data_IF_102726969067
#
_entry.id   IF_102726969067
#
_cell.length_a   1.000
_cell.length_b   1.000
_cell.length_c   1.000
_cell.angle_alpha   90.00
_cell.angle_beta   90.00
_cell.angle_gamma   90.00
#
_symmetry.space_group_name_H-M   'P 1'
#
loop_
_entity.id
_entity.type
_entity.pdbx_description
1 polymer ?
#
# COMPACT_ATOMS: atom_id res chain seq x y z
N UNK A 1 -7.89 -24.36 19.41
CA UNK A 1 -6.90 -23.00 19.59
C UNK A 1 -5.96 -23.51 17.33
N UNK A 2 -6.55 -22.54 16.99
CA UNK A 2 -5.99 -22.58 15.57
C UNK A 2 -4.36 -22.53 15.88
N UNK A 3 -3.41 -23.59 15.92
CA UNK A 3 -1.86 -23.69 15.37
C UNK A 3 -1.88 -22.31 14.37
N UNK A 4 -0.53 -21.93 14.33
CA UNK A 4 0.00 -21.67 13.30
C UNK A 4 0.62 -22.09 11.66
N UNK A 5 0.32 -21.82 10.85
CA UNK A 5 0.70 -23.37 9.31
C UNK A 5 2.29 -23.10 9.28
N UNK A 6 2.94 -22.33 10.30
CA UNK A 6 4.30 -22.63 10.18
C UNK A 6 5.19 -23.85 10.63
N UNK A 7 4.35 -24.04 11.94
CA UNK A 7 4.39 -25.53 12.43
C UNK A 7 4.79 -26.38 11.76
N UNK A 8 3.81 -26.49 9.91
CA UNK A 8 4.29 -27.48 9.29
C UNK A 8 5.44 -27.72 8.87
N UNK A 9 6.77 -26.93 9.18
CA UNK A 9 7.87 -27.15 8.23
C UNK A 9 8.29 -27.12 10.04
N UNK A 10 8.32 -26.80 10.89
CA UNK A 10 9.28 -27.38 12.23
C UNK A 10 8.64 -28.15 12.91
N UNK A 11 9.87 -28.40 13.82
CA UNK A 11 9.48 -29.60 15.18
C UNK A 11 9.03 -29.12 15.79
N UNK A 12 8.10 -29.52 17.08
CA UNK A 12 7.52 -29.18 18.25
C UNK A 12 8.91 -28.91 18.79
N UNK A 13 8.60 -27.86 19.70
CA UNK A 13 9.48 -27.23 20.90
C UNK A 13 10.22 -28.35 21.66
N UNK A 14 11.25 -28.46 22.08
CA UNK A 14 12.33 -28.98 22.87
C UNK A 14 12.91 -28.27 23.84
N UNK A 15 13.33 -28.87 25.32
CA UNK A 15 14.05 -28.11 26.33
C UNK A 15 15.66 -28.74 26.24
N UNK A 16 16.56 -27.91 25.69
CA UNK A 16 18.36 -28.25 25.93
C UNK A 16 18.67 -28.48 27.43
N UNK A 17 19.35 -28.78 27.44
CA UNK A 17 20.75 -28.74 28.81
C UNK A 17 20.63 -27.71 29.51
N UNK A 18 20.98 -26.93 28.90
CA UNK A 18 20.72 -25.63 29.40
C UNK A 18 19.53 -24.66 29.59
N UNK A 19 18.22 -25.27 29.63
CA UNK A 19 17.01 -25.13 29.68
C UNK A 19 16.83 -24.52 28.44
N UNK A 20 16.72 -23.51 27.58
CA UNK A 20 16.36 -22.98 26.58
C UNK A 20 15.78 -24.02 25.85
N UNK A 21 14.38 -23.56 25.25
CA UNK A 21 13.26 -23.97 24.23
C UNK A 21 14.01 -23.86 22.94
N UNK A 22 14.19 -24.70 21.82
CA UNK A 22 14.70 -24.81 20.81
C UNK A 22 13.76 -25.52 19.56
N UNK A 23 13.20 -25.31 18.58
CA UNK A 23 12.71 -25.66 17.46
C UNK A 23 13.59 -26.03 16.50
N UNK A 24 13.64 -27.74 15.31
CA UNK A 24 14.23 -27.34 14.67
C UNK A 24 13.57 -27.59 13.38
N UNK A 25 13.86 -27.01 12.16
CA UNK A 25 13.88 -26.91 10.73
C UNK A 25 13.91 -28.19 10.07
N UNK A 26 12.62 -28.49 9.48
CA UNK A 26 12.42 -29.98 9.06
C UNK A 26 13.66 -29.88 7.42
N UNK A 27 13.42 -29.14 6.96
CA UNK A 27 14.11 -28.90 5.63
C UNK A 27 15.36 -28.43 5.56
N UNK A 28 16.48 -27.86 6.84
CA UNK A 28 17.40 -27.91 6.85
C UNK A 28 18.20 -28.37 8.41
N UNK A 29 17.60 -29.08 9.04
CA UNK A 29 17.68 -29.34 10.49
C UNK A 29 18.41 -28.75 11.40
N UNK A 30 18.12 -27.21 10.81
CA UNK A 30 18.45 -25.77 11.83
C UNK A 30 17.93 -25.51 13.10
N UNK A 31 18.85 -25.22 14.15
CA UNK A 31 18.44 -24.92 15.23
C UNK A 31 18.10 -23.98 16.15
N UNK A 32 16.85 -23.39 16.22
CA UNK A 32 16.47 -22.02 15.76
C UNK A 32 15.95 -21.71 17.92
N UNK A 33 16.25 -20.90 18.02
CA UNK A 33 15.10 -20.24 19.56
C UNK A 33 14.23 -20.21 19.70
N UNK A 34 13.67 -20.08 20.58
CA UNK A 34 11.84 -20.94 20.89
C UNK A 34 11.90 -19.93 22.03
N UNK A 35 11.27 -18.77 22.03
CA UNK A 35 10.64 -17.78 23.35
C UNK A 35 9.41 -17.48 22.97
N UNK A 36 8.52 -17.93 23.15
CA UNK A 36 6.98 -17.75 22.53
C UNK A 36 6.08 -16.94 21.41
N UNK A 37 6.93 -17.20 20.71
CA UNK A 37 6.64 -16.30 19.12
C UNK A 37 7.48 -16.88 18.18
N UNK A 38 6.41 -17.83 17.03
CA UNK A 38 7.31 -17.98 15.76
C UNK A 38 8.06 -17.24 14.52
N UNK A 39 8.27 -16.30 15.25
CA UNK A 39 9.44 -15.05 14.32
C UNK A 39 10.59 -15.54 13.54
N UNK A 40 11.13 -16.33 14.37
CA UNK A 40 12.27 -17.31 14.08
C UNK A 40 12.33 -17.66 13.32
N UNK A 41 11.75 -19.25 13.46
CA UNK A 41 10.64 -19.84 12.24
C UNK A 41 10.51 -19.10 10.84
N UNK A 42 9.76 -17.86 10.43
CA UNK A 42 9.06 -17.24 9.68
C UNK A 42 10.34 -16.65 9.04
N UNK A 43 11.29 -15.97 9.71
CA UNK A 43 13.09 -15.29 8.77
C UNK A 43 13.60 -16.43 8.31
N UNK A 44 13.55 -17.63 8.91
CA UNK A 44 14.53 -18.90 8.57
C UNK A 44 13.69 -19.50 7.47
N UNK A 45 12.72 -19.66 7.53
CA UNK A 45 12.18 -20.43 6.07
C UNK A 45 11.84 -19.30 4.90
N UNK A 46 11.48 -17.79 5.23
CA UNK A 46 11.60 -16.87 4.34
C UNK A 46 13.06 -16.66 3.64
N UNK A 47 14.56 -16.88 4.51
CA UNK A 47 15.79 -16.45 4.26
C UNK A 47 16.17 -17.52 3.57
N UNK A 48 16.58 -19.02 4.40
CA UNK A 48 16.92 -20.56 3.94
C UNK A 48 16.12 -21.02 2.76
N UNK A 49 14.74 -21.15 2.91
CA UNK A 49 14.13 -21.79 1.73
C UNK A 49 13.07 -20.66 0.65
N UNK A 50 13.06 -19.61 0.63
CA UNK A 50 12.35 -18.70 0.02
C UNK A 50 10.90 -19.20 0.37
N UNK A 51 10.17 -19.67 1.27
CA UNK A 51 9.10 -19.86 1.62
C UNK A 51 8.22 -18.71 1.92
N UNK A 52 7.39 -18.26 1.29
CA UNK A 52 6.60 -17.32 2.06
C UNK A 52 4.76 -18.12 2.99
N UNK A 53 5.09 -17.94 4.02
CA UNK A 53 4.06 -18.23 4.42
C UNK A 53 3.03 -17.48 5.23
N UNK A 54 1.78 -17.47 4.55
CA UNK A 54 0.85 -16.64 5.13
C UNK A 54 1.19 -15.99 6.95
N UNK A 55 0.85 -14.79 7.00
CA UNK A 55 0.98 -14.43 8.51
C UNK A 55 -0.82 -15.13 8.89
N UNK A 56 -0.64 -15.67 9.99
CA UNK A 56 -2.19 -15.81 10.51
C UNK A 56 -2.24 -14.11 11.00
N UNK A 57 -3.22 -13.26 11.05
CA UNK A 57 -3.77 -12.02 11.03
C UNK A 57 -3.56 -11.56 11.94
N UNK A 58 -2.80 -10.26 12.15
CA UNK A 58 -2.55 -9.40 13.28
C UNK A 58 -3.24 -9.51 14.35
N UNK A 59 -2.96 -9.95 15.49
CA UNK A 59 -3.12 -9.29 16.82
C UNK A 59 -2.84 -8.00 16.92
N UNK A 60 -4.09 -7.51 17.67
CA UNK A 60 -3.65 -6.18 18.01
C UNK A 60 -2.71 -5.35 18.02
N UNK A 61 -2.26 -4.37 17.03
CA UNK A 61 -0.86 -3.68 17.51
C UNK A 61 -0.66 -2.47 18.78
N UNK A 62 -0.40 -2.81 19.73
CA UNK A 62 -0.17 -2.41 21.11
C UNK A 62 1.27 -1.82 20.57
N UNK A 63 0.56 -0.21 20.72
CA UNK A 63 1.35 0.88 21.18
C UNK A 63 3.09 1.00 21.37
N UNK A 64 3.79 1.55 20.64
CA UNK A 64 5.03 1.77 21.23
C UNK A 64 5.78 3.87 20.86
N UNK A 65 6.32 3.86 21.59
CA UNK A 65 6.73 5.57 21.55
C UNK A 65 7.67 5.67 20.92
N UNK A 66 8.31 6.64 20.30
CA UNK A 66 9.04 7.57 19.64
C UNK A 66 10.36 6.77 19.68
N UNK A 67 11.15 7.59 18.83
CA UNK A 67 11.81 8.61 18.43
C UNK A 67 12.21 8.54 16.78
N UNK A 68 12.60 9.90 16.37
CA UNK A 68 13.04 10.56 15.10
C UNK A 68 14.83 10.55 15.05
N UNK A 69 14.90 10.05 13.99
CA UNK A 69 15.86 10.69 13.13
C UNK A 69 16.16 10.72 11.74
N UNK A 70 16.62 12.03 11.51
CA UNK A 70 16.93 11.80 10.01
C UNK A 70 18.45 11.42 9.06
N UNK A 71 18.00 11.30 7.70
CA UNK A 71 19.66 11.21 6.92
C UNK A 71 19.00 10.17 5.15
N UNK A 72 20.12 10.09 4.41
CA UNK A 72 20.20 11.36 3.51
C UNK A 72 20.72 10.71 2.30
N UNK A 73 20.69 10.98 1.38
CA UNK A 73 21.93 11.13 0.00
C UNK A 73 21.54 9.56 -0.22
N UNK A 74 21.62 9.60 -1.61
CA UNK A 74 21.98 9.81 -3.13
C UNK A 74 21.71 8.88 -4.48
N UNK A 75 20.71 9.36 -5.58
CA UNK A 75 20.75 9.00 -6.98
C UNK A 75 21.73 7.49 -7.74
N UNK A 76 20.73 7.28 -8.44
CA UNK A 76 21.63 6.69 -9.81
C UNK A 76 20.12 7.10 -11.06
N UNK A 77 20.66 7.56 -12.09
CA UNK A 77 19.52 8.00 -12.95
C UNK A 77 19.54 6.81 -14.31
N UNK A 78 18.62 6.86 -14.99
CA UNK A 78 18.57 5.90 -16.17
C UNK A 78 17.05 6.98 -17.44
N UNK A 79 17.54 7.22 -18.16
CA UNK A 79 16.75 8.05 -19.29
C UNK A 79 15.53 7.43 -19.92
N UNK A 80 14.53 8.32 -20.34
CA UNK A 80 13.54 8.24 -21.70
C UNK A 80 12.27 7.15 -21.43
N UNK A 81 11.08 8.08 -21.98
CA UNK A 81 10.65 8.40 -23.32
C UNK A 81 9.08 9.25 -22.73
N UNK A 82 8.97 10.56 -23.53
CA UNK A 82 7.77 11.29 -23.60
C UNK A 82 7.18 10.60 -23.95
N UNK A 83 5.34 10.66 -23.95
CA UNK A 83 4.54 11.26 -24.90
C UNK A 83 3.31 11.88 -23.74
N UNK A 84 2.75 12.85 -24.75
CA UNK A 84 1.77 14.03 -24.47
C UNK A 84 -0.01 13.58 -24.05
N UNK A 85 -0.21 14.57 -23.37
CA UNK A 85 -1.60 15.08 -23.01
C UNK A 85 -2.92 14.52 -23.92
N UNK A 86 -4.21 15.20 -23.55
CA UNK A 86 -5.38 14.91 -23.77
C UNK A 86 -6.12 15.32 -24.73
N UNK A 87 -7.25 15.12 -24.62
CA UNK A 87 -8.94 14.74 -23.59
C UNK A 87 -10.02 13.88 -24.52
N UNK A 88 -11.19 14.20 -23.44
CA UNK A 88 -12.36 13.42 -23.55
C UNK A 88 -13.09 13.32 -24.90
N UNK A 89 -13.63 12.44 -25.19
CA UNK A 89 -15.58 12.57 -25.42
C UNK A 89 -15.88 11.48 -26.13
N UNK A 90 -17.28 10.82 -25.44
CA UNK A 90 -18.49 10.34 -25.71
C UNK A 90 -18.75 10.07 -27.87
N UNK A 91 -19.19 9.09 -28.04
CA UNK A 91 -20.26 9.04 -28.53
C UNK A 91 -20.40 7.00 -29.14
N UNK A 92 -21.58 7.14 -28.70
CA UNK A 92 -22.93 5.78 -29.11
C UNK A 92 -22.85 5.83 -30.61
N UNK A 93 -22.68 4.21 -30.88
CA UNK A 93 -23.48 3.68 -31.64
C UNK A 93 -23.56 3.95 -33.37
N UNK A 94 -23.49 2.64 -34.14
CA UNK A 94 -23.78 1.30 -34.17
C UNK A 94 -23.50 0.44 -35.37
N UNK A 95 -23.78 -0.48 -35.77
CA UNK A 95 -24.02 -1.73 -36.59
C UNK A 95 -23.35 -1.77 -38.07
N UNK A 96 -23.60 -3.18 -38.51
CA UNK A 96 -23.29 -3.94 -39.28
C UNK A 96 -21.96 -3.96 -40.15
N UNK A 97 -21.41 -5.22 -40.53
CA UNK A 97 -21.74 -6.03 -41.67
C UNK A 97 -20.92 -7.33 -41.54
N UNK A 98 -21.84 -8.81 -41.77
CA UNK A 98 -21.15 -10.14 -41.81
C UNK A 98 -20.00 -10.05 -42.89
N UNK A 99 -19.01 -10.72 -42.94
CA UNK A 99 -18.97 -12.52 -43.74
C UNK A 99 -17.19 -12.90 -43.70
N UNK A 100 -17.11 -13.80 -42.94
CA UNK A 100 -16.03 -14.86 -43.71
C UNK A 100 -14.47 -14.82 -42.63
N UNK A 101 -14.58 -15.96 -41.60
CA UNK A 101 -13.98 -17.18 -41.45
C UNK A 101 -12.19 -16.99 -41.91
N UNK A 102 -11.49 -17.16 -40.64
CA UNK A 102 -10.32 -18.21 -40.70
C UNK A 102 -10.71 -18.52 -38.86
N UNK A 103 -10.83 -19.15 -38.64
CA UNK A 103 -10.10 -19.78 -36.98
C UNK A 103 -8.90 -20.20 -36.98
N UNK A 104 -8.31 -18.91 -35.82
CA UNK A 104 -6.65 -19.37 -35.67
C UNK A 104 -7.27 -19.99 -33.38
N UNK A 105 -8.08 -21.26 -33.63
CA UNK A 105 -7.91 -21.12 -32.21
C UNK A 105 -6.73 -21.13 -31.36
N UNK A 106 -6.76 -19.85 -30.45
CA UNK A 106 -6.20 -19.83 -29.39
C UNK A 106 -7.53 -20.27 -28.50
N UNK A 107 -7.52 -21.54 -27.64
CA UNK A 107 -8.53 -21.64 -26.70
C UNK A 107 -9.10 -20.84 -25.52
N UNK A 108 -9.84 -20.19 -25.54
CA UNK A 108 -10.07 -18.89 -24.86
C UNK A 108 -10.84 -20.79 -23.53
N UNK A 109 -10.15 -20.28 -22.85
CA UNK A 109 -10.84 -21.69 -21.32
C UNK A 109 -11.42 -20.29 -20.70
N UNK A 110 -13.29 -20.92 -21.38
CA UNK A 110 -14.07 -20.09 -20.78
C UNK A 110 -13.84 -20.48 -19.15
N UNK A 111 -13.11 -19.22 -18.40
CA UNK A 111 -13.16 -19.05 -16.75
C UNK A 111 -14.16 -19.45 -16.29
N UNK A 112 -14.37 -20.74 -15.74
CA UNK A 112 -15.77 -21.27 -15.17
C UNK A 112 -16.37 -20.36 -13.96
N UNK A 113 -17.65 -20.14 -13.50
CA UNK A 113 -18.24 -19.65 -12.36
C UNK A 113 -16.21 -19.69 -11.12
N UNK A 114 -16.14 -21.02 -11.50
CA UNK A 114 -14.99 -20.74 -9.50
C UNK A 114 -14.03 -20.21 -10.22
N UNK A 115 -13.38 -20.21 -11.31
CA UNK A 115 -12.26 -19.25 -11.47
C UNK A 115 -12.83 -17.83 -11.49
N UNK A 116 -13.87 -17.52 -11.96
CA UNK A 116 -14.66 -16.35 -11.61
C UNK A 116 -14.68 -15.77 -10.67
N UNK A 117 -14.69 -16.74 -9.04
CA UNK A 117 -14.78 -16.24 -8.02
C UNK A 117 -13.06 -16.70 -7.36
N UNK A 118 -12.35 -16.77 -7.67
CA UNK A 118 -10.86 -16.98 -7.53
C UNK A 118 -10.02 -15.99 -8.33
N UNK A 119 -10.20 -15.08 -9.63
CA UNK A 119 -9.84 -14.61 -9.79
C UNK A 119 -11.04 -12.90 -9.35
N UNK A 120 -12.01 -12.66 -9.19
CA UNK A 120 -12.21 -12.15 -7.74
C UNK A 120 -11.50 -11.88 -6.37
N UNK A 121 -11.34 -12.58 -5.66
CA UNK A 121 -10.68 -12.87 -4.43
C UNK A 121 -9.15 -12.10 -4.82
N UNK A 122 -8.35 -12.79 -5.86
CA UNK A 122 -6.83 -12.47 -5.96
C UNK A 122 -7.20 -11.02 -6.64
N UNK A 123 -7.69 -10.39 -7.54
CA UNK A 123 -8.48 -8.78 -7.57
C UNK A 123 -7.79 -7.89 -6.24
N UNK A 124 -8.61 -8.72 -5.48
CA UNK A 124 -8.56 -7.41 -4.09
C UNK A 124 -7.67 -8.26 -3.01
N UNK A 125 -6.99 -8.99 -3.38
CA UNK A 125 -5.32 -9.60 -2.62
C UNK A 125 -4.44 -8.41 -2.31
N UNK A 126 -3.90 -8.43 -1.38
CA UNK A 126 -3.04 -7.08 -1.46
C UNK A 126 -1.91 -6.83 -2.81
N UNK A 127 -1.76 -6.13 -3.18
CA UNK A 127 -1.60 -5.73 -4.49
C UNK A 127 -1.90 -5.90 -5.49
N UNK A 128 -3.44 -7.04 -5.64
CA UNK A 128 -3.39 -6.80 -6.84
C UNK A 128 -4.65 -5.59 -7.58
N UNK A 129 -4.94 -5.82 -8.62
CA UNK A 129 -5.51 -4.54 -9.34
C UNK A 129 -6.61 -4.02 -8.54
N UNK A 130 -7.69 -4.91 -8.25
CA UNK A 130 -8.78 -3.61 -7.74
C UNK A 130 -8.73 -3.01 -6.38
N UNK A 131 -7.77 -3.83 -6.04
CA UNK A 131 -6.75 -3.33 -4.45
C UNK A 131 -6.06 -1.90 -4.48
N UNK A 132 -5.51 -2.04 -5.52
CA UNK A 132 -5.44 -1.01 -5.97
C UNK A 132 -5.98 0.33 -6.09
N UNK A 133 -6.70 0.31 -6.72
CA UNK A 133 -7.85 0.94 -7.33
C UNK A 133 -8.41 1.75 -5.81
N UNK A 134 -8.63 0.71 -4.98
CA UNK A 134 -9.63 0.91 -4.23
C UNK A 134 -8.79 1.66 -2.91
N UNK A 135 -7.75 1.24 -2.51
CA UNK A 135 -6.91 2.13 -1.95
C UNK A 135 -6.24 3.69 -2.77
N UNK A 136 -6.28 3.86 -3.69
CA UNK A 136 -6.05 5.14 -4.25
C UNK A 136 -7.16 5.79 -4.94
N UNK A 137 -8.44 5.26 -5.13
CA UNK A 137 -9.90 6.41 -4.51
C UNK A 137 -10.13 6.34 -3.36
N UNK A 138 -9.65 5.56 -1.92
CA UNK A 138 -9.69 6.44 -0.90
C UNK A 138 -8.64 7.25 -0.19
N UNK A 139 -7.83 6.79 -0.99
CA UNK A 139 -6.64 8.12 -0.72
C UNK A 139 -7.09 9.32 -1.37
N UNK A 140 -7.87 9.48 -2.28
CA UNK A 140 -8.14 10.65 -3.20
C UNK A 140 -9.37 11.50 -2.61
N UNK A 141 -10.39 10.26 -1.75
CA UNK A 141 -11.52 10.70 -0.61
C UNK A 141 -10.84 11.52 -0.10
N UNK A 142 -9.57 10.63 0.88
CA UNK A 142 -9.23 11.29 2.28
C UNK A 142 -8.81 12.76 1.95
N UNK A 143 -8.18 12.70 0.90
CA UNK A 143 -7.20 13.97 0.46
C UNK A 143 -8.22 15.46 0.00
N UNK A 144 -9.11 14.79 -0.74
CA UNK A 144 -10.21 16.04 -1.44
C UNK A 144 -11.24 16.74 -0.50
N UNK A 145 -11.81 16.09 0.21
CA UNK A 145 -12.48 15.64 1.69
C UNK A 145 -11.78 16.02 2.67
N UNK A 146 -10.19 16.35 2.83
CA UNK A 146 -10.23 17.01 4.20
C UNK A 146 -10.07 16.33 5.43
N UNK A 147 -10.25 14.92 4.97
CA UNK A 147 -10.63 14.06 5.76
C UNK A 147 -9.05 13.42 7.04
N UNK A 148 -9.56 13.06 8.17
CA UNK A 148 -8.58 12.81 9.11
C UNK A 148 -8.01 10.97 8.51
N UNK A 149 -6.37 11.06 8.47
CA UNK A 149 -6.03 9.55 7.63
C UNK A 149 -6.64 8.32 8.44
N UNK A 150 -7.04 8.54 9.92
CA UNK A 150 -7.44 7.18 10.86
C UNK A 150 -9.19 6.87 10.51
N UNK A 151 -9.68 7.71 9.29
CA UNK A 151 -10.98 7.70 8.96
C UNK A 151 -11.36 6.02 8.73
N UNK A 152 -10.50 5.47 7.80
CA UNK A 152 -10.81 3.85 7.32
C UNK A 152 -10.74 2.81 8.70
N UNK A 153 -10.42 3.69 9.95
CA UNK A 153 -10.24 2.36 11.41
C UNK A 153 -11.59 3.06 11.87
N UNK A 154 -12.56 3.89 11.73
CA UNK A 154 -13.92 4.16 11.97
C UNK A 154 -14.42 2.87 12.09
N UNK A 155 -15.55 2.63 13.14
CA UNK A 155 -16.27 2.00 13.09
C UNK A 155 -17.12 1.66 11.91
N UNK A 156 -17.91 2.65 11.71
CA UNK A 156 -19.13 2.82 10.58
C UNK A 156 -18.84 2.80 9.30
N UNK A 157 -17.29 3.57 9.13
CA UNK A 157 -17.10 3.04 7.73
C UNK A 157 -16.24 1.44 7.53
N UNK A 158 -15.63 0.70 8.61
CA UNK A 158 -15.61 -0.55 8.54
C UNK A 158 -16.45 -1.29 8.24
N UNK A 159 -17.55 -1.10 8.93
CA UNK A 159 -19.21 -1.68 8.60
C UNK A 159 -19.52 -1.36 7.13
N UNK A 160 -19.78 -0.34 6.37
CA UNK A 160 -19.55 0.38 5.42
C UNK A 160 -19.58 -0.55 3.78
N UNK A 161 -17.77 -0.56 4.11
CA UNK A 161 -16.89 -1.08 3.28
C UNK A 161 -17.37 -2.44 2.98
N UNK A 162 -17.32 -3.04 4.85
CA UNK A 162 -17.48 -4.79 4.19
C UNK A 162 -18.78 -4.78 3.95
N UNK A 163 -19.65 -4.28 3.96
CA UNK A 163 -20.79 -4.54 3.08
C UNK A 163 -20.86 -4.18 1.40
N UNK A 164 -20.17 -3.55 1.22
CA UNK A 164 -20.11 -3.22 -0.47
C UNK A 164 -19.24 -4.71 -0.97
N UNK A 165 -17.88 -4.68 -0.07
CA UNK A 165 -16.91 -5.20 -0.61
C UNK A 165 -16.03 -6.31 0.60
N UNK A 166 -16.41 -7.63 0.30
CA UNK A 166 -15.87 -7.80 1.94
C UNK A 166 -14.46 -8.46 2.07
N UNK A 167 -14.03 -8.51 0.62
CA UNK A 167 -12.66 -9.22 0.08
C UNK A 167 -11.69 -8.20 0.29
N UNK A 168 -12.33 -7.05 0.27
CA UNK A 168 -11.07 -5.75 0.38
C UNK A 168 -10.56 -5.40 1.67
N UNK A 169 -9.36 -5.59 1.83
CA UNK A 169 -8.31 -5.07 2.89
C UNK A 169 -8.07 -4.10 3.46
N UNK A 170 -8.99 -3.38 3.98
CA UNK A 170 -8.82 -1.72 4.36
C UNK A 170 -7.52 -1.26 5.22
N UNK A 171 -6.83 -0.38 4.79
CA UNK A 171 -5.38 -0.26 4.56
C UNK A 171 -5.37 0.86 6.26
N UNK A 172 -5.00 0.51 6.68
CA UNK A 172 -4.29 1.42 8.54
C UNK A 172 -3.97 2.47 7.80
N UNK A 173 -3.78 3.30 9.09
CA UNK A 173 -3.40 4.75 9.20
C UNK A 173 -1.71 4.69 8.49
N UNK A 174 -0.93 3.56 8.92
CA UNK A 174 0.36 3.81 9.05
C UNK A 174 0.16 3.48 7.21
N UNK A 175 -0.60 2.80 6.95
CA UNK A 175 -0.19 2.68 5.09
C UNK A 175 -0.47 3.53 4.09
N UNK A 176 -1.69 4.54 4.82
CA UNK A 176 -2.29 5.60 4.15
C UNK A 176 -1.42 6.67 4.16
N UNK A 177 -0.48 7.15 5.22
CA UNK A 177 0.70 7.82 5.80
C UNK A 177 1.93 7.73 5.08
N UNK A 178 2.45 6.13 4.40
CA UNK A 178 3.24 6.47 3.81
C UNK A 178 2.90 6.72 2.51
N UNK A 179 1.87 6.37 1.69
CA UNK A 179 1.10 6.27 0.70
C UNK A 179 1.02 7.78 0.37
N UNK A 180 0.40 8.78 1.46
CA UNK A 180 0.05 10.25 0.83
C UNK A 180 2.00 10.94 0.95
N UNK A 181 2.60 10.26 1.82
CA UNK A 181 3.77 10.86 1.53
C UNK A 181 4.20 10.50 0.59
N UNK A 182 4.91 9.51 -0.24
CA UNK A 182 5.23 9.32 -1.72
C UNK A 182 3.94 9.83 -2.57
N UNK A 183 2.89 10.25 -2.53
CA UNK A 183 2.33 10.95 -3.26
C UNK A 183 2.44 12.34 -3.38
N UNK A 184 3.06 12.60 -1.94
CA UNK A 184 3.43 14.47 -1.67
C UNK A 184 4.83 15.04 -2.61
N UNK A 185 5.61 13.87 -2.51
CA UNK A 185 6.87 14.23 -2.73
C UNK A 185 6.74 14.07 -4.45
N UNK A 186 5.95 13.34 -5.18
CA UNK A 186 5.47 13.37 -6.45
C UNK A 186 5.04 15.00 -6.96
N UNK A 187 3.96 14.96 -6.56
CA UNK A 187 3.02 16.43 -6.31
C UNK A 187 4.29 17.88 -6.27
N UNK A 188 5.02 17.37 -5.03
CA UNK A 188 6.33 18.46 -4.78
C UNK A 188 7.30 18.80 -5.63
N UNK A 189 7.75 18.09 -6.18
CA UNK A 189 8.47 17.64 -6.94
C UNK A 189 8.14 18.05 -8.71
N UNK A 190 6.99 18.15 -8.69
CA UNK A 190 6.27 18.70 -10.31
C UNK A 190 5.94 20.41 -9.72
N UNK A 191 5.34 20.61 -8.63
CA UNK A 191 4.97 21.93 -7.97
C UNK A 191 6.10 22.45 -8.29
N UNK A 192 8.02 22.55 -7.62
CA UNK A 192 8.60 22.73 -7.62
C UNK A 192 9.04 23.64 -8.89
N UNK A 193 9.24 22.17 -10.09
CA UNK A 193 9.08 22.62 -11.45
C UNK A 193 8.24 24.34 -12.09
N UNK A 194 6.74 24.04 -11.31
CA UNK A 194 6.07 25.01 -11.93
C UNK A 194 6.44 26.55 -11.47
N UNK A 195 7.72 26.17 -10.11
CA UNK A 195 7.54 27.56 -9.28
C UNK A 195 9.05 28.08 -10.08
N UNK A 196 10.11 26.86 -10.28
CA UNK A 196 11.23 27.34 -11.19
C UNK A 196 10.80 28.03 -12.21
N UNK A 197 9.90 27.35 -13.25
CA UNK A 197 9.55 27.97 -14.08
C UNK A 197 8.88 29.47 -14.24
N UNK A 198 8.09 30.29 -13.38
CA UNK A 198 7.33 30.74 -13.22
C UNK A 198 8.59 32.66 -12.79
N UNK A 199 8.52 33.11 -13.85
CA UNK A 199 8.99 34.46 -13.99
C UNK A 199 9.14 35.35 -12.63
N UNK A 200 7.83 35.19 -11.91
CA UNK A 200 7.52 36.31 -10.74
C UNK A 200 6.91 35.21 -9.56
N UNK A 201 7.05 35.35 -8.41
CA UNK A 201 6.67 34.92 -7.36
C UNK A 201 6.29 36.34 -5.96
N UNK A 202 5.77 35.40 -5.38
CA UNK A 202 5.11 36.63 -4.32
C UNK A 202 4.52 35.81 -3.31
N UNK A 203 5.16 36.18 -1.74
CA UNK A 203 5.21 35.37 -0.47
C UNK A 203 3.98 36.42 0.45
N UNK A 204 3.10 35.94 1.01
CA UNK A 204 2.49 36.00 2.11
C UNK A 204 2.28 34.87 3.33
N UNK A 205 3.05 35.98 4.24
CA UNK A 205 3.42 35.16 6.13
C UNK A 205 1.87 35.48 6.83
N UNK A 206 1.66 34.46 7.67
CA UNK A 206 0.61 35.07 8.77
C UNK A 206 1.23 34.31 9.81
N UNK A 207 0.98 35.40 10.97
CA UNK A 207 1.67 34.84 12.20
C UNK A 207 0.58 34.31 13.48
N UNK A 208 0.19 33.57 14.39
CA UNK A 208 -0.59 33.49 15.55
C UNK A 208 0.20 32.54 16.20
N UNK A 209 -0.67 33.00 17.19
CA UNK A 209 -0.26 32.44 18.62
C UNK A 209 -1.42 31.26 19.20
N UNK A 210 -0.99 30.36 19.74
CA UNK A 210 -1.71 29.45 19.81
C UNK A 210 -1.40 29.51 21.73
N UNK A 211 -2.26 30.56 22.40
CA UNK A 211 -2.21 30.96 23.61
C UNK A 211 -2.05 29.86 24.73
N UNK A 212 -2.70 28.96 24.70
CA UNK A 212 -3.04 27.64 25.31
C UNK A 212 -1.64 26.41 25.47
N UNK A 213 -0.80 26.87 24.29
CA UNK A 213 0.10 25.91 24.24
C UNK A 213 1.52 26.59 24.29
N UNK A 214 1.35 27.92 24.43
CA UNK A 214 2.44 28.88 24.42
C UNK A 214 3.80 27.96 23.31
N UNK A 215 2.97 28.13 21.80
CA UNK A 215 3.12 28.25 20.47
C UNK A 215 3.11 29.20 19.73
N UNK A 216 3.94 30.04 18.81
CA UNK A 216 3.75 30.28 17.88
C UNK A 216 3.62 29.64 16.90
N UNK A 217 3.29 30.14 15.55
CA UNK A 217 2.85 29.57 14.52
C UNK A 217 3.80 30.75 13.21
N UNK A 218 4.20 30.51 12.00
CA UNK A 218 4.19 30.83 11.04
C UNK A 218 3.87 30.57 9.87
N UNK A 219 2.79 30.71 9.35
CA UNK A 219 2.60 30.74 7.68
C UNK A 219 3.23 31.10 6.85
N UNK A 220 3.68 30.69 5.29
CA UNK A 220 3.92 31.11 4.68
C UNK A 220 3.31 30.49 3.24
N UNK A 221 2.64 31.49 2.45
CA UNK A 221 2.00 31.11 1.11
C UNK A 221 2.72 31.48 0.00
N UNK A 222 3.55 30.57 -0.87
CA UNK A 222 3.91 31.11 -2.33
C UNK A 222 2.71 31.16 -3.37
N UNK A 223 2.96 32.28 -3.72
CA UNK A 223 1.66 32.31 -5.13
C UNK A 223 2.79 32.76 -6.32
N UNK A 224 2.39 32.30 -7.58
CA UNK A 224 3.11 32.35 -8.48
C UNK A 224 1.95 31.80 -9.78
N UNK A 225 2.39 32.47 -11.17
CA UNK A 225 1.47 32.39 -11.80
C UNK A 225 2.24 30.94 -13.25
N UNK A 226 1.75 30.04 -12.86
CA UNK A 226 1.95 29.47 -14.42
C UNK A 226 1.91 29.60 -15.57
N UNK A 227 2.58 29.63 -16.11
CA UNK A 227 2.94 29.88 -17.73
C UNK A 227 2.25 28.91 -18.27
N UNK A 228 1.19 28.99 -19.13
CA UNK A 228 0.94 28.45 -20.36
C UNK A 228 1.86 28.62 -21.60
N UNK A 229 2.67 28.12 -21.81
CA UNK A 229 3.32 27.56 -23.03
C UNK A 229 2.65 27.33 -23.95
#
# INVERSE_FOLDING_TARGET
>A
MAQSKVWNHFSKPFKTADGDTKVKCKMCNETLSYRSTTTNMRKHAKGEHKLVIPSQAPRGCKKRRTFSTASAASSKESDNSDIDSPPASTNTQNDTNALARSESASASFHAGPLDRCVNNINAFASGGQRDSECVNALMCMIAADNMPLRTPEKRGFKKFVKTLQPAFKIPCESVLTRLLEEKYEVLRERISRWIDEAQHQSLTCDIWTHKYAMKSYLGVTGHFRRGLR
#
